data_IF_766487813980
#
_entry.id   IF_766487813980
#
_cell.length_a   1.000
_cell.length_b   1.000
_cell.length_c   1.000
_cell.angle_alpha   90.00
_cell.angle_beta   90.00
_cell.angle_gamma   90.00
#
_symmetry.space_group_name_H-M   'P 1'
#
loop_
_entity.id
_entity.type
_entity.pdbx_description
1 polymer ?
#
# COMPACT_ATOMS: atom_id res chain seq x y z
N UNK A 1 -6.94 -2.99 51.22
CA UNK A 1 -8.10 -2.69 50.53
C UNK A 1 -7.29 -2.20 49.15
N UNK A 2 -7.59 -2.65 47.84
CA UNK A 2 -6.94 -2.43 46.61
C UNK A 2 -7.28 -0.99 46.06
N UNK A 3 -6.67 0.19 45.89
CA UNK A 3 -6.96 1.82 45.83
C UNK A 3 -7.77 1.30 43.92
N UNK A 4 -8.73 2.08 44.40
CA UNK A 4 -9.44 2.12 42.92
C UNK A 4 -8.61 2.84 42.02
N UNK A 5 -8.67 2.84 40.22
CA UNK A 5 -9.36 1.21 40.14
C UNK A 5 -8.01 0.14 40.17
N UNK A 6 -9.11 -0.99 39.92
CA UNK A 6 -8.33 -2.38 40.14
C UNK A 6 -7.53 -2.77 38.76
N UNK A 7 -8.44 -2.20 37.47
CA UNK A 7 -8.07 -2.36 36.24
C UNK A 7 -7.20 -1.15 36.08
N UNK A 8 -5.46 -1.76 35.17
CA UNK A 8 -4.87 -0.45 34.81
C UNK A 8 -4.24 -0.68 33.47
N UNK A 9 -4.51 -0.52 32.34
CA UNK A 9 -4.43 -0.55 31.03
C UNK A 9 -3.07 0.15 30.80
N UNK A 10 -2.83 1.28 32.05
CA UNK A 10 -1.57 2.02 31.08
C UNK A 10 -0.21 1.30 31.79
N UNK A 11 -0.08 0.11 32.29
CA UNK A 11 1.04 -1.06 32.49
C UNK A 11 1.75 -1.19 32.03
N UNK A 12 0.44 -1.83 31.07
CA UNK A 12 1.19 -2.76 29.74
C UNK A 12 1.81 -1.80 28.46
N UNK A 13 1.40 -0.46 28.83
CA UNK A 13 1.89 0.53 27.33
C UNK A 13 2.71 1.83 28.13
N UNK A 14 3.42 1.31 29.34
CA UNK A 14 4.68 2.58 30.10
C UNK A 14 5.65 2.20 28.85
N UNK A 15 6.07 1.05 28.57
CA UNK A 15 7.38 1.16 27.90
C UNK A 15 7.47 0.81 26.70
N UNK A 16 8.47 1.01 25.75
CA UNK A 16 8.62 0.39 23.90
C UNK A 16 8.52 -1.43 24.11
N UNK A 17 9.57 -1.46 25.28
CA UNK A 17 9.56 -3.10 25.45
C UNK A 17 7.80 -3.85 25.61
N UNK A 18 7.20 -3.07 26.87
CA UNK A 18 6.41 -3.86 27.34
C UNK A 18 4.93 -3.75 26.27
N UNK A 19 5.22 -2.61 24.93
CA UNK A 19 4.12 -2.55 24.15
C UNK A 19 4.53 -3.28 22.74
N UNK A 20 5.56 -3.78 22.81
CA UNK A 20 6.12 -4.25 21.46
C UNK A 20 6.01 -6.31 22.65
N UNK A 21 5.88 -6.36 23.62
CA UNK A 21 5.74 -7.28 23.82
C UNK A 21 3.89 -8.07 24.30
N UNK A 22 3.26 -6.91 24.57
CA UNK A 22 1.83 -6.83 24.28
C UNK A 22 1.16 -6.84 23.10
N UNK A 23 1.71 -6.37 21.71
CA UNK A 23 1.25 -5.84 20.75
C UNK A 23 0.65 -7.45 20.23
N UNK A 24 -0.65 -7.22 19.60
CA UNK A 24 -1.58 -8.45 18.79
C UNK A 24 -1.41 -8.21 17.27
N UNK A 25 -1.15 -7.56 16.88
CA UNK A 25 -1.26 -6.90 15.47
C UNK A 25 0.38 -6.31 14.91
N UNK A 26 1.03 -7.20 13.93
CA UNK A 26 2.15 -7.57 13.37
C UNK A 26 1.58 -7.08 11.42
N UNK A 27 2.75 -6.75 10.69
CA UNK A 27 2.45 -6.29 9.16
C UNK A 27 3.79 -6.50 9.31
N UNK A 28 3.71 -7.19 8.34
CA UNK A 28 5.21 -7.88 7.50
C UNK A 28 4.78 -7.83 6.04
N UNK A 29 5.82 -7.49 5.13
CA UNK A 29 5.90 -6.73 3.84
C UNK A 29 4.55 -7.64 3.02
N UNK A 30 4.58 -9.22 3.10
CA UNK A 30 3.77 -10.03 2.88
C UNK A 30 2.59 -9.71 2.93
N UNK A 31 1.91 -9.05 3.85
CA UNK A 31 0.48 -8.41 3.61
C UNK A 31 0.36 -6.97 2.97
N UNK A 32 1.08 -7.13 1.91
CA UNK A 32 1.21 -5.57 1.01
C UNK A 32 1.26 -6.12 -0.69
N UNK A 33 -0.07 -5.54 -1.26
CA UNK A 33 0.17 -5.63 -2.62
C UNK A 33 0.35 -4.41 -3.36
N UNK A 34 1.11 -4.08 -3.94
CA UNK A 34 1.80 -2.78 -5.09
C UNK A 34 0.76 -2.54 -6.21
N UNK A 35 -0.01 -1.67 -5.96
CA UNK A 35 -0.63 -1.28 -7.23
C UNK A 35 0.30 -0.21 -8.44
N UNK A 36 0.65 -1.04 -9.59
CA UNK A 36 1.17 -0.57 -10.66
C UNK A 36 0.43 -0.35 -12.36
N UNK A 37 0.04 1.17 -12.54
CA UNK A 37 -0.17 1.48 -13.16
C UNK A 37 0.64 2.17 -14.69
N UNK A 38 -0.29 1.22 -15.62
CA UNK A 38 0.06 0.96 -17.00
C UNK A 38 -0.39 1.75 -18.10
N UNK A 39 0.04 2.37 -19.23
CA UNK A 39 -0.71 2.98 -20.47
C UNK A 39 0.33 3.15 -21.35
N UNK A 40 0.02 3.67 -22.09
CA UNK A 40 0.84 4.09 -23.59
C UNK A 40 1.92 5.45 -23.41
N UNK A 41 1.40 5.84 -22.17
CA UNK A 41 2.66 7.12 -22.23
C UNK A 41 2.88 7.43 -20.92
N UNK A 42 3.94 7.24 -20.37
CA UNK A 42 4.35 7.77 -18.75
C UNK A 42 3.42 8.98 -18.16
N UNK A 43 3.10 8.78 -17.12
CA UNK A 43 2.42 10.26 -16.42
C UNK A 43 2.41 10.13 -14.88
N UNK A 44 3.19 11.52 -14.44
CA UNK A 44 2.85 11.75 -13.16
C UNK A 44 1.57 11.81 -12.78
N UNK A 45 1.74 11.83 -11.78
CA UNK A 45 0.24 11.64 -10.60
C UNK A 45 1.01 12.92 -9.49
N UNK A 46 0.30 14.10 -9.82
CA UNK A 46 0.69 15.41 -8.91
C UNK A 46 -0.53 15.05 -7.59
N UNK A 47 -1.36 14.32 -7.39
CA UNK A 47 -2.17 14.51 -6.53
C UNK A 47 -1.65 12.93 -5.24
N UNK A 48 -0.95 12.07 -5.78
CA UNK A 48 -1.08 11.21 -5.60
C UNK A 48 0.83 10.72 -5.76
N UNK A 49 1.86 12.03 -4.79
CA UNK A 49 3.34 11.52 -5.28
C UNK A 49 3.81 10.33 -4.64
N UNK A 50 4.85 9.81 -5.67
CA UNK A 50 5.06 8.19 -5.49
C UNK A 50 4.69 6.78 -6.23
N UNK A 51 3.21 7.67 -6.66
CA UNK A 51 2.20 6.84 -7.98
C UNK A 51 2.65 7.48 -8.96
N UNK A 52 2.90 6.58 -9.77
CA UNK A 52 2.69 7.22 -11.48
C UNK A 52 2.36 5.96 -12.12
N UNK A 53 1.82 6.38 -13.86
CA UNK A 53 1.37 5.41 -14.47
C UNK A 53 3.20 5.12 -15.49
N UNK A 54 3.24 3.95 -15.14
CA UNK A 54 4.84 3.75 -16.59
C UNK A 54 3.86 3.33 -17.53
N UNK A 55 4.77 3.37 -18.88
CA UNK A 55 4.76 2.34 -20.11
C UNK A 55 5.22 1.22 -19.93
N UNK A 56 4.56 0.38 -21.00
CA UNK A 56 4.84 -1.35 -20.99
C UNK A 56 6.37 -1.49 -21.18
N UNK A 57 7.46 -0.25 -21.54
CA UNK A 57 8.80 -0.71 -21.74
C UNK A 57 9.06 0.25 -20.26
N UNK A 58 9.07 0.72 -19.31
CA UNK A 58 9.49 1.31 -18.20
C UNK A 58 8.21 0.37 -17.06
N UNK A 59 7.73 -0.60 -17.32
CA UNK A 59 7.10 -1.53 -16.11
C UNK A 59 7.90 -2.20 -15.04
N UNK A 60 8.70 -3.32 -16.35
CA UNK A 60 9.64 -3.99 -16.17
C UNK A 60 10.98 -3.65 -15.26
N UNK A 61 11.32 -2.69 -15.03
CA UNK A 61 12.29 -1.94 -14.64
C UNK A 61 11.70 -1.63 -13.26
N UNK A 62 10.75 -1.21 -13.02
CA UNK A 62 9.83 -1.21 -11.66
C UNK A 62 8.90 -2.38 -10.99
N UNK A 63 9.05 -3.14 -12.05
CA UNK A 63 9.01 -4.69 -11.29
C UNK A 63 10.17 -4.96 -10.18
N UNK A 64 11.53 -5.36 -11.20
CA UNK A 64 12.68 -5.51 -10.72
C UNK A 64 13.37 -4.69 -9.23
N UNK A 65 12.91 -3.34 -9.48
CA UNK A 65 12.97 -2.38 -7.91
C UNK A 65 12.04 -2.91 -6.97
N UNK A 66 10.82 -3.32 -7.09
CA UNK A 66 9.98 -3.75 -5.75
C UNK A 66 10.89 -4.97 -5.49
N UNK A 67 11.20 -5.87 -6.63
CA UNK A 67 10.91 -7.25 -6.13
C UNK A 67 12.26 -6.73 -4.85
N UNK A 68 13.75 -6.12 -5.04
CA UNK A 68 14.87 -5.62 -4.93
C UNK A 68 14.52 -4.81 -2.96
N UNK A 69 13.45 -4.51 -3.31
CA UNK A 69 12.85 -3.66 -1.68
C UNK A 69 12.30 -5.29 -1.11
N UNK A 70 11.76 -6.06 -2.05
CA UNK A 70 11.42 -7.55 -1.09
C UNK A 70 9.67 -7.56 -1.21
N UNK A 71 9.09 -6.61 -2.07
CA UNK A 71 7.59 -6.79 -2.31
C UNK A 71 7.21 -7.74 -3.42
N UNK A 72 6.67 -8.45 -2.63
CA UNK A 72 6.20 -10.08 -2.94
C UNK A 72 5.00 -9.88 -3.60
N UNK A 73 4.09 -8.90 -4.00
CA UNK A 73 2.70 -8.97 -4.25
C UNK A 73 2.53 -7.45 -5.22
N UNK A 74 2.28 -7.18 -6.48
CA UNK A 74 1.75 -5.87 -7.29
C UNK A 74 0.25 -6.65 -7.99
N UNK A 75 -0.77 -5.31 -8.30
CA UNK A 75 -1.85 -5.81 -8.89
C UNK A 75 -1.40 -4.42 -9.80
N UNK A 76 -2.05 -5.11 -11.16
CA UNK A 76 -1.51 -4.08 -12.57
C UNK A 76 -2.94 -3.81 -13.03
N UNK A 77 -2.97 -2.39 -13.14
CA UNK A 77 -4.35 -1.42 -13.59
C UNK A 77 -3.61 -0.90 -14.94
N UNK A 78 -4.33 -0.96 -16.07
CA UNK A 78 -4.42 -0.67 -17.50
C UNK A 78 -5.06 0.69 -17.88
N UNK A 79 -4.92 1.69 -17.72
CA UNK A 79 -5.08 2.99 -18.74
C UNK A 79 -5.47 2.17 -20.20
N UNK A 80 -6.47 2.35 -20.94
CA UNK A 80 -7.07 2.24 -22.39
C UNK A 80 -6.88 3.40 -22.58
N UNK A 81 -6.11 3.53 -24.02
CA UNK A 81 -6.17 4.78 -24.98
C UNK A 81 -7.69 5.50 -24.84
N UNK A 82 -8.64 4.59 -24.98
CA UNK A 82 -10.18 5.03 -25.62
C UNK A 82 -11.00 4.48 -24.28
N UNK A 83 -11.36 5.39 -24.00
CA UNK A 83 -12.89 5.30 -23.08
C UNK A 83 -13.67 5.24 -24.12
N UNK A 84 -14.57 4.59 -24.73
CA UNK A 84 -15.49 4.03 -25.53
C UNK A 84 -16.62 4.42 -24.43
N UNK A 85 -17.06 5.77 -24.69
CA UNK A 85 -18.66 6.44 -24.03
C UNK A 85 -19.57 6.39 -24.92
N UNK A 86 -20.11 5.25 -24.12
CA UNK A 86 -21.63 4.69 -25.30
C UNK A 86 -22.43 5.66 -24.49
N UNK A 87 -22.75 6.64 -25.82
CA UNK A 87 -23.91 8.19 -25.72
C UNK A 87 -24.97 6.48 -25.87
N UNK A 88 -26.33 6.31 -24.70
CA UNK A 88 -27.26 5.96 -24.96
C UNK A 88 -28.07 6.47 -25.97
N UNK A 89 -28.51 6.80 -26.96
CA UNK A 89 -29.42 7.33 -27.55
C UNK A 89 -30.60 7.22 -27.35
N UNK A 90 -31.42 8.07 -26.85
CA UNK A 90 -32.67 8.26 -27.15
C UNK A 90 -33.76 8.12 -28.01
#
# INVERSE_FOLDING_TARGET
MSTFPVTRLRRLRRTTGLRRLARETRLDLDDFVMPLFIGPEPLANPELPGLARHSVETLGAAADELERLGVKGVILFGALARVATRRLSS
#
